data_IF_726725123353
#
_entry.id   IF_726725123353
#
_cell.length_a   1.000
_cell.length_b   1.000
_cell.length_c   1.000
_cell.angle_alpha   90.00
_cell.angle_beta   90.00
_cell.angle_gamma   90.00
#
_symmetry.space_group_name_H-M   'P 1'
#
loop_
_entity.id
_entity.type
_entity.pdbx_description
1 polymer ?
#
# COMPACT_ATOMS: atom_id res chain seq x y z
N UNK A 1 -1.98 -8.20 -17.23
CA UNK A 1 -1.85 -7.63 -16.06
C UNK A 1 -1.96 -5.92 -15.93
N UNK A 2 -2.17 -5.54 -17.19
CA UNK A 2 -2.92 -3.97 -17.36
C UNK A 2 -3.72 -3.53 -17.04
N UNK A 3 -5.17 -4.90 -17.68
CA UNK A 3 -6.49 -4.87 -17.39
C UNK A 3 -7.19 -4.89 -16.00
N UNK A 4 -5.94 -5.42 -15.36
CA UNK A 4 -6.59 -5.44 -13.53
C UNK A 4 -6.30 -3.93 -12.83
N UNK A 5 -5.05 -3.45 -13.29
CA UNK A 5 -4.72 -1.79 -12.58
C UNK A 5 -5.28 -0.76 -13.18
N UNK A 6 -5.89 -0.88 -14.38
CA UNK A 6 -6.73 0.33 -14.91
C UNK A 6 -8.03 -0.04 -14.20
N UNK A 7 -8.53 -1.21 -14.02
CA UNK A 7 -10.10 -1.52 -13.64
C UNK A 7 -9.74 -1.07 -12.30
N UNK A 8 -8.73 -1.18 -11.13
CA UNK A 8 -8.58 -1.48 -10.06
C UNK A 8 -8.53 0.60 -9.44
N UNK A 9 -7.81 1.07 -10.75
CA UNK A 9 -8.03 2.82 -10.58
C UNK A 9 -9.34 3.34 -10.82
N UNK A 10 -9.92 3.31 -11.50
CA UNK A 10 -11.52 3.39 -11.72
C UNK A 10 -12.29 3.26 -10.91
N UNK A 11 -12.11 1.96 -9.90
CA UNK A 11 -12.40 1.66 -8.42
C UNK A 11 -12.37 1.93 -7.24
N UNK A 12 -11.11 2.27 -7.41
CA UNK A 12 -10.95 3.14 -6.21
C UNK A 12 -10.71 4.53 -6.12
N UNK A 13 -11.32 5.27 -7.55
CA UNK A 13 -11.47 6.41 -7.70
C UNK A 13 -10.67 7.51 -7.47
N UNK A 14 -9.34 7.23 -8.35
CA UNK A 14 -8.44 7.66 -8.21
C UNK A 14 -7.91 9.01 -9.01
N UNK A 15 -7.17 10.08 -9.09
CA UNK A 15 -7.00 10.75 -9.77
C UNK A 15 -6.26 10.48 -11.06
N UNK A 16 -7.22 10.96 -12.32
CA UNK A 16 -6.00 10.88 -13.16
C UNK A 16 -4.45 11.08 -13.32
N UNK A 17 -4.10 11.63 -12.39
CA UNK A 17 -2.12 12.35 -12.47
C UNK A 17 -2.05 11.87 -10.69
N UNK A 18 -2.73 10.59 -10.50
CA UNK A 18 -2.24 9.87 -9.56
C UNK A 18 -0.92 8.94 -9.97
N UNK A 19 0.27 8.80 -9.27
CA UNK A 19 1.30 8.25 -9.96
C UNK A 19 1.22 6.37 -9.73
N UNK A 20 1.69 6.15 -11.24
CA UNK A 20 1.50 4.49 -11.17
C UNK A 20 2.38 3.88 -10.53
N UNK A 21 3.74 4.71 -9.66
CA UNK A 21 5.09 4.25 -8.90
C UNK A 21 4.53 5.01 -7.92
N UNK A 22 5.10 4.47 -6.29
CA UNK A 22 4.95 4.73 -5.19
C UNK A 22 6.61 5.49 -5.17
N UNK A 23 6.95 6.65 -5.21
CA UNK A 23 8.52 6.55 -5.09
C UNK A 23 9.58 6.62 -3.78
N UNK A 24 8.84 6.78 -2.35
CA UNK A 24 8.87 6.36 -1.42
C UNK A 24 9.01 4.94 -0.85
N UNK A 25 8.30 3.84 -1.24
CA UNK A 25 7.98 2.24 -1.43
C UNK A 25 9.15 2.14 -2.70
N UNK A 26 9.21 2.51 -3.72
CA UNK A 26 10.55 2.12 -4.69
C UNK A 26 11.25 2.44 -3.65
N UNK A 27 12.39 3.64 -3.76
CA UNK A 27 13.35 4.00 -2.73
C UNK A 27 13.32 2.85 -1.48
N UNK A 28 12.31 2.87 -1.07
CA UNK A 28 12.19 1.93 0.29
C UNK A 28 12.65 0.18 0.19
N UNK A 29 12.09 -0.18 -1.12
CA UNK A 29 12.89 -1.59 -1.35
C UNK A 29 13.65 -1.38 -2.15
N UNK A 30 14.42 -0.47 -2.75
CA UNK A 30 16.47 -0.27 -3.25
C UNK A 30 17.32 -0.48 -1.83
N UNK A 31 16.19 -0.27 -0.44
CA UNK A 31 17.26 -0.85 0.77
C UNK A 31 16.61 -2.28 1.08
N UNK A 32 17.97 -3.14 1.53
CA UNK A 32 17.71 -4.11 1.87
C UNK A 32 16.77 -4.17 3.53
N UNK A 33 15.61 -3.59 3.36
CA UNK A 33 14.69 -3.85 4.79
C UNK A 33 13.77 -4.52 4.80
N UNK A 34 13.28 -4.49 5.95
CA UNK A 34 12.46 -5.68 6.22
C UNK A 34 11.02 -5.10 6.18
N UNK A 35 9.77 -6.05 6.36
CA UNK A 35 8.76 -5.22 6.05
C UNK A 35 8.72 -4.70 7.69
N UNK A 36 8.98 -5.09 8.84
CA UNK A 36 9.16 -4.92 10.23
C UNK A 36 9.43 -3.03 9.95
N UNK A 37 11.12 -3.11 9.68
CA UNK A 37 11.27 -1.62 9.92
C UNK A 37 10.89 -1.32 8.68
N UNK A 38 10.09 -1.11 7.71
CA UNK A 38 9.06 -0.45 6.69
C UNK A 38 7.99 0.26 7.69
N UNK A 39 7.47 -0.90 8.42
CA UNK A 39 6.07 -0.81 8.85
C UNK A 39 6.63 0.71 10.21
N UNK A 40 7.48 0.37 11.01
CA UNK A 40 8.55 1.07 12.00
C UNK A 40 8.24 2.34 11.37
N UNK A 41 9.03 2.74 10.20
CA UNK A 41 9.59 3.78 9.34
C UNK A 41 8.17 4.57 8.87
N UNK A 42 7.03 4.16 8.41
CA UNK A 42 5.58 4.46 8.68
C UNK A 42 4.75 4.62 9.56
N UNK A 43 5.77 4.52 10.78
CA UNK A 43 4.65 4.47 11.84
C UNK A 43 3.65 3.97 11.91
N UNK A 44 3.64 2.68 11.29
CA UNK A 44 2.45 1.84 11.57
C UNK A 44 2.53 0.75 12.76
N UNK A 45 1.77 0.68 13.51
CA UNK A 45 1.76 0.05 15.17
C UNK A 45 2.18 -1.22 14.70
N UNK A 46 2.38 -2.16 15.00
CA UNK A 46 3.00 -3.70 14.56
C UNK A 46 1.58 -4.45 14.63
N UNK A 47 0.85 -4.13 15.61
CA UNK A 47 -0.97 -4.94 15.53
C UNK A 47 -1.66 -4.19 14.71
N UNK A 48 -1.44 -2.96 14.02
CA UNK A 48 -2.35 -2.57 13.39
C UNK A 48 -3.73 -3.65 12.70
N UNK A 49 -3.63 -4.78 12.24
CA UNK A 49 -4.46 -5.76 11.75
C UNK A 49 -5.00 -6.18 12.44
N UNK A 50 -4.69 -6.69 13.61
CA UNK A 50 -5.35 -6.69 15.05
C UNK A 50 -6.61 -6.29 15.30
N UNK A 51 -6.66 -4.95 14.96
CA UNK A 51 -7.59 -3.84 14.77
C UNK A 51 -8.84 -3.84 14.18
N UNK A 52 -8.10 -4.24 12.71
CA UNK A 52 -9.26 -4.87 11.62
C UNK A 52 -10.21 -5.92 12.34
N UNK A 53 -11.52 -5.05 12.13
CA UNK A 53 -12.94 -5.62 12.03
C UNK A 53 -12.53 -6.51 10.62
N UNK A 54 -12.40 -7.68 10.67
CA UNK A 54 -12.60 -8.40 9.44
C UNK A 54 -14.02 -9.00 8.76
N UNK A 55 -14.80 -8.77 9.81
CA UNK A 55 -16.15 -8.74 9.51
C UNK A 55 -16.76 -7.35 8.54
N UNK A 56 -16.16 -6.32 8.46
CA UNK A 56 -16.07 -5.61 7.87
C UNK A 56 -15.80 -5.59 5.97
N UNK A 57 -14.51 -6.89 5.84
CA UNK A 57 -14.13 -6.47 4.21
C UNK A 57 -14.99 -7.80 3.90
N UNK A 58 -15.91 -8.55 4.29
CA UNK A 58 -17.31 -8.82 3.85
C UNK A 58 -18.42 -8.32 2.94
#
# INVERSE_FOLDING_TARGET
>A
MEKDLKALREYLLLPPCYPEINDCLASLLMEDVTNEEIAERMGIAPDWMDSIDASQLT
#
